data_IF_351829193391
#
_entry.id   IF_351829193391
#
_cell.length_a   1.000
_cell.length_b   1.000
_cell.length_c   1.000
_cell.angle_alpha   90.00
_cell.angle_beta   90.00
_cell.angle_gamma   90.00
#
_symmetry.space_group_name_H-M   'P 1'
#
loop_
_entity.id
_entity.type
_entity.pdbx_description
1 polymer ?
#
# COMPACT_ATOMS: atom_id res chain seq x y z
N UNK A 1 -21.62 -0.57 14.37
CA UNK A 1 -21.72 -1.95 14.98
C UNK A 1 -20.22 -2.07 15.50
N UNK A 2 -20.26 -3.07 16.46
CA UNK A 2 -18.74 -2.88 17.24
C UNK A 2 -18.13 -4.38 17.06
N UNK A 3 -16.91 -3.98 16.11
CA UNK A 3 -15.62 -5.29 15.95
C UNK A 3 -14.67 -4.94 16.71
N UNK A 4 -15.18 -5.73 17.69
CA UNK A 4 -14.37 -6.36 18.90
C UNK A 4 -13.38 -7.84 18.70
N UNK A 5 -12.18 -7.52 19.15
CA UNK A 5 -11.44 -8.51 19.43
C UNK A 5 -11.17 -9.34 20.60
N UNK A 6 -11.85 -10.23 21.61
CA UNK A 6 -11.09 -10.84 22.97
C UNK A 6 -10.01 -10.92 22.99
N UNK A 7 -9.18 -10.54 22.44
CA UNK A 7 -7.55 -10.58 22.91
C UNK A 7 -7.05 -12.45 22.67
N UNK A 8 -7.93 -13.30 21.96
CA UNK A 8 -7.22 -14.89 22.24
C UNK A 8 -6.72 -15.12 21.45
N UNK A 9 -6.55 -14.17 20.05
CA UNK A 9 -5.40 -14.18 18.97
C UNK A 9 -3.99 -14.46 19.30
N UNK A 10 -4.14 -14.11 20.65
CA UNK A 10 -2.45 -13.43 21.20
C UNK A 10 -2.13 -15.46 21.77
N UNK A 11 -2.74 -16.07 22.48
CA UNK A 11 -2.31 -17.37 22.28
C UNK A 11 -2.42 -17.95 20.79
N UNK A 12 -3.30 -18.07 19.92
CA UNK A 12 -2.76 -18.00 18.32
C UNK A 12 -1.68 -18.12 17.84
N UNK A 13 -1.39 -16.59 18.40
CA UNK A 13 0.10 -16.25 17.61
C UNK A 13 0.89 -16.96 18.67
N UNK A 14 1.16 -16.78 19.84
CA UNK A 14 2.30 -17.97 20.32
C UNK A 14 2.20 -19.34 19.89
N UNK A 15 1.41 -19.81 19.97
CA UNK A 15 1.21 -21.15 18.88
C UNK A 15 1.81 -21.38 17.97
N UNK A 16 1.56 -20.06 16.71
CA UNK A 16 2.04 -20.00 15.43
C UNK A 16 3.44 -20.00 15.62
N UNK A 17 3.71 -19.30 16.37
CA UNK A 17 5.16 -18.75 16.43
C UNK A 17 6.17 -20.15 16.84
N UNK A 18 5.52 -20.76 18.26
CA UNK A 18 6.74 -21.73 18.71
C UNK A 18 6.06 -23.18 17.23
N UNK A 19 5.16 -23.64 16.85
CA UNK A 19 5.00 -24.47 16.11
C UNK A 19 5.34 -24.31 14.79
N UNK A 20 5.40 -23.43 13.97
CA UNK A 20 5.89 -22.82 12.71
C UNK A 20 6.85 -21.96 12.39
N UNK A 21 6.75 -20.37 12.90
CA UNK A 21 7.51 -19.69 12.31
C UNK A 21 9.14 -19.98 12.88
N UNK A 22 9.27 -20.11 14.39
CA UNK A 22 10.58 -21.32 14.83
C UNK A 22 11.05 -22.04 14.37
N UNK A 23 10.23 -22.75 13.92
CA UNK A 23 10.39 -24.83 13.35
C UNK A 23 10.89 -24.32 11.60
N UNK A 24 10.06 -23.89 11.05
CA UNK A 24 10.51 -23.71 9.62
C UNK A 24 10.34 -22.05 8.80
N UNK A 25 9.98 -21.45 9.27
CA UNK A 25 10.31 -19.31 9.17
C UNK A 25 8.67 -19.51 7.86
N UNK A 26 8.91 -18.39 7.72
CA UNK A 26 7.87 -17.63 6.93
C UNK A 26 7.56 -18.31 5.75
N UNK A 27 8.08 -19.05 4.84
CA UNK A 27 8.33 -19.10 3.61
C UNK A 27 8.80 -20.95 2.90
N UNK A 28 8.80 -21.32 3.51
CA UNK A 28 9.17 -23.29 3.23
C UNK A 28 7.70 -23.57 2.76
N UNK A 29 7.80 -24.70 2.16
CA UNK A 29 6.70 -25.63 2.04
C UNK A 29 6.58 -26.58 3.05
N UNK A 30 7.10 -26.40 3.72
CA UNK A 30 7.08 -27.57 4.91
C UNK A 30 5.60 -26.45 6.43
N UNK A 31 6.35 -24.80 6.01
CA UNK A 31 5.57 -23.95 6.55
C UNK A 31 4.22 -24.09 6.06
N UNK A 32 3.88 -23.89 4.88
CA UNK A 32 2.86 -23.52 4.38
C UNK A 32 1.88 -24.99 4.84
N UNK A 33 2.37 -25.85 4.58
CA UNK A 33 1.49 -26.76 4.77
C UNK A 33 1.05 -26.65 6.42
N UNK A 34 2.34 -26.76 7.60
CA UNK A 34 1.73 -26.63 9.06
C UNK A 34 0.80 -25.17 8.96
N UNK A 35 0.82 -23.97 8.38
CA UNK A 35 -0.05 -23.27 7.80
C UNK A 35 -1.60 -23.94 7.94
N UNK A 36 -1.83 -24.72 6.53
CA UNK A 36 -3.35 -25.49 6.75
C UNK A 36 -3.46 -26.18 7.61
N UNK A 37 -2.48 -26.86 7.80
CA UNK A 37 -3.39 -27.74 9.67
C UNK A 37 -3.74 -27.23 10.12
N UNK A 38 -3.09 -26.16 11.04
CA UNK A 38 -3.14 -25.68 11.98
C UNK A 38 -4.55 -24.34 12.02
N UNK A 39 -4.64 -23.75 10.54
CA UNK A 39 -5.59 -23.21 10.59
C UNK A 39 -7.32 -24.08 9.97
N UNK A 40 -7.20 -25.23 9.50
CA UNK A 40 -8.33 -26.22 9.85
C UNK A 40 -8.47 -26.39 11.25
N UNK A 41 -7.32 -26.63 12.10
CA UNK A 41 -7.67 -26.37 13.73
C UNK A 41 -8.23 -25.48 14.63
N UNK A 42 -8.26 -24.27 13.66
CA UNK A 42 -9.20 -22.90 14.14
C UNK A 42 -8.72 -21.92 14.73
N UNK A 43 -7.09 -22.22 14.44
CA UNK A 43 -6.48 -20.77 14.94
C UNK A 43 -6.40 -20.01 13.97
N UNK A 44 -6.83 -18.64 14.50
CA UNK A 44 -7.08 -17.20 13.82
C UNK A 44 -6.05 -16.85 13.09
N UNK A 45 -4.58 -16.86 13.14
CA UNK A 45 -3.94 -16.52 12.59
C UNK A 45 -3.33 -17.31 11.67
N UNK A 46 -3.80 -18.53 12.38
CA UNK A 46 -3.30 -19.65 10.57
C UNK A 46 -3.73 -19.17 9.61
N UNK A 47 -5.49 -19.24 9.98
CA UNK A 47 -6.82 -18.89 9.04
C UNK A 47 -5.95 -17.56 8.10
N UNK A 48 -5.59 -16.74 9.00
CA UNK A 48 -5.34 -15.57 8.42
C UNK A 48 -4.45 -15.74 7.46
N UNK A 49 -3.09 -15.96 7.32
CA UNK A 49 -2.10 -16.49 6.66
C UNK A 49 -2.17 -17.36 5.45
N UNK A 50 -3.03 -18.47 5.90
CA UNK A 50 -3.50 -19.36 4.71
C UNK A 50 -4.33 -18.68 3.65
N UNK A 51 -5.34 -17.24 3.98
CA UNK A 51 -5.83 -16.49 3.53
C UNK A 51 -4.88 -15.52 2.32
N UNK A 52 -3.96 -14.96 3.07
CA UNK A 52 -3.03 -14.62 2.56
C UNK A 52 -2.11 -15.21 1.19
N UNK A 53 -1.87 -16.62 1.66
CA UNK A 53 -1.12 -17.58 0.62
C UNK A 53 -2.07 -17.99 -0.66
N UNK A 54 -3.00 -17.56 -0.53
CA UNK A 54 -3.98 -18.25 -1.74
C UNK A 54 -4.26 -16.88 -2.66
N UNK A 55 -4.56 -15.81 -1.64
CA UNK A 55 -4.91 -14.21 -2.21
C UNK A 55 -3.36 -13.41 -3.57
N UNK A 56 -2.69 -14.08 -2.30
CA UNK A 56 -0.94 -13.51 -3.54
C UNK A 56 -0.69 -14.72 -4.35
N UNK A 57 -1.90 -16.06 -4.41
CA UNK A 57 -1.49 -17.10 -5.22
C UNK A 57 -0.13 -17.80 -5.34
N UNK A 58 0.27 -17.93 -3.65
CA UNK A 58 1.16 -18.96 -3.77
C UNK A 58 1.24 -20.37 -3.56
N UNK A 59 -0.71 -20.38 -3.31
CA UNK A 59 -1.13 -21.34 -3.24
C UNK A 59 -2.47 -21.21 -4.25
N UNK A 60 -2.17 -21.61 -5.24
CA UNK A 60 -3.23 -21.98 -6.69
C UNK A 60 -4.84 -22.84 -6.10
N UNK A 61 -5.68 -22.10 -6.40
CA UNK A 61 -7.28 -21.81 -6.19
C UNK A 61 -7.88 -21.28 -7.54
N UNK A 62 -9.00 -22.62 -7.55
CA UNK A 62 -10.32 -21.87 -8.55
C UNK A 62 -10.52 -20.41 -8.27
N UNK A 63 -10.89 -20.27 -7.25
CA UNK A 63 -11.49 -19.13 -7.06
C UNK A 63 -10.95 -18.41 -6.01
N UNK A 64 -9.57 -17.73 -6.21
CA UNK A 64 -8.57 -17.98 -5.28
C UNK A 64 -9.06 -16.51 -4.39
N UNK A 65 -9.61 -15.18 -4.85
CA UNK A 65 -10.02 -14.33 -4.13
C UNK A 65 -11.06 -14.49 -3.32
N UNK A 66 -12.19 -15.15 -3.64
CA UNK A 66 -13.51 -16.02 -2.84
C UNK A 66 -13.05 -16.50 -1.67
N UNK A 67 -11.97 -17.87 -2.29
CA UNK A 67 -11.31 -18.58 -1.31
C UNK A 67 -11.05 -17.95 -0.20
N UNK A 68 -10.23 -16.66 -0.46
CA UNK A 68 -9.09 -16.07 0.52
C UNK A 68 -10.16 -15.43 1.30
N UNK A 69 -11.05 -14.62 0.90
CA UNK A 69 -12.17 -13.75 1.77
C UNK A 69 -13.00 -14.69 2.25
N UNK A 70 -13.58 -15.76 1.85
CA UNK A 70 -13.76 -16.63 3.24
C UNK A 70 -13.00 -16.61 4.23
N UNK A 71 -12.06 -16.82 4.36
CA UNK A 71 -11.05 -17.11 5.27
C UNK A 71 -10.71 -16.31 6.57
N UNK A 72 -10.63 -15.15 5.28
CA UNK A 72 -10.36 -13.42 6.26
C UNK A 72 -11.82 -13.27 6.69
N UNK A 73 -12.76 -14.16 6.20
CA UNK A 73 -14.29 -14.08 7.21
C UNK A 73 -13.86 -14.71 8.45
N UNK A 74 -13.43 -16.25 8.21
CA UNK A 74 -13.35 -16.72 9.48
C UNK A 74 -12.16 -16.50 10.56
N UNK A 75 -11.14 -16.24 10.10
CA UNK A 75 -10.02 -15.76 10.76
C UNK A 75 -11.01 -14.11 11.76
N UNK A 76 -11.47 -13.70 10.94
CA UNK A 76 -12.05 -11.96 11.42
C UNK A 76 -13.05 -12.64 12.61
N UNK A 77 -13.25 -14.27 12.81
CA UNK A 77 -14.69 -14.73 13.39
C UNK A 77 -16.27 -14.14 13.09
N UNK A 78 -16.03 -13.00 11.75
CA UNK A 78 -17.02 -12.58 11.37
C UNK A 78 -18.27 -13.66 10.82
N UNK A 79 -19.93 -13.78 10.77
CA UNK A 79 -20.37 -14.42 9.91
C UNK A 79 -21.42 -13.10 9.51
N UNK A 80 -22.15 -13.39 7.83
CA UNK A 80 -22.94 -12.77 7.92
C UNK A 80 -24.11 -12.87 7.35
N UNK A 81 -25.60 -12.59 8.26
CA UNK A 81 -26.60 -13.52 8.51
C UNK A 81 -27.95 -12.08 8.38
N UNK A 82 -29.28 -12.52 8.34
CA UNK A 82 -30.35 -11.46 8.16
C UNK A 82 -30.17 -10.20 8.84
N UNK A 83 -29.69 -10.32 9.97
CA UNK A 83 -29.18 -9.26 10.94
C UNK A 83 -27.87 -8.01 10.47
N UNK A 84 -27.47 -8.60 9.47
CA UNK A 84 -26.09 -7.95 8.97
C UNK A 84 -24.82 -8.75 9.38
N UNK A 85 -23.85 -8.00 9.62
CA UNK A 85 -22.67 -8.76 9.62
C UNK A 85 -22.52 -8.60 11.35
N UNK A 86 -21.85 -9.88 11.97
CA UNK A 86 -21.79 -10.33 13.42
C UNK A 86 -20.40 -10.88 13.65
N UNK A 87 -19.85 -10.44 14.94
CA UNK A 87 -18.47 -10.58 14.69
C UNK A 87 -18.71 -11.46 16.41
N UNK A 88 -18.08 -12.79 16.62
CA UNK A 88 -18.07 -13.31 17.37
C UNK A 88 -17.17 -13.24 18.80
N UNK A 89 -16.45 -11.88 18.62
CA UNK A 89 -15.53 -11.98 19.56
C UNK A 89 -13.99 -12.45 19.05
N UNK A 90 -14.10 -13.89 18.79
CA UNK A 90 -12.64 -14.54 18.79
C UNK A 90 -11.83 -14.35 17.33
N UNK A 91 -11.46 -13.36 17.37
CA UNK A 91 -11.03 -12.48 15.98
C UNK A 91 -9.56 -12.31 15.97
N UNK A 92 -9.00 -12.51 15.06
CA UNK A 92 -7.67 -12.05 14.38
C UNK A 92 -7.72 -10.67 14.06
N UNK A 93 -7.72 -9.23 14.78
CA UNK A 93 -7.62 -8.02 13.94
C UNK A 93 -6.97 -7.72 12.28
N UNK A 94 -6.00 -8.36 12.06
CA UNK A 94 -5.39 -8.16 11.15
C UNK A 94 -6.60 -8.55 9.70
N UNK A 95 -7.36 -9.69 10.40
CA UNK A 95 -8.42 -9.90 9.19
C UNK A 95 -9.49 -8.44 9.18
N UNK A 96 -9.75 -7.92 9.92
CA UNK A 96 -10.76 -7.41 9.64
C UNK A 96 -10.22 -5.63 8.91
N UNK A 97 -8.68 -5.71 8.85
CA UNK A 97 -8.04 -5.07 7.25
C UNK A 97 -8.29 -5.37 6.19
N UNK A 98 -7.74 -6.48 6.12
CA UNK A 98 -8.35 -7.58 4.72
C UNK A 98 -9.26 -7.68 4.47
N UNK A 99 -10.84 -7.65 4.87
CA UNK A 99 -12.08 -7.58 4.12
C UNK A 99 -12.29 -6.09 4.25
N UNK A 100 -11.70 -5.07 4.87
CA UNK A 100 -12.17 -4.00 4.71
C UNK A 100 -11.31 -3.35 3.48
N UNK A 101 -9.81 -4.33 3.46
CA UNK A 101 -9.54 -3.73 1.37
C UNK A 101 -10.19 -4.38 0.43
N UNK A 102 -11.35 -5.80 1.09
CA UNK A 102 -11.76 -6.58 -0.05
C UNK A 102 -13.43 -5.15 -0.32
N UNK A 103 -14.03 -5.19 0.83
CA UNK A 103 -15.20 -3.79 0.75
C UNK A 103 -14.68 -2.80 -0.15
N UNK A 104 -13.85 -2.30 -0.15
CA UNK A 104 -12.99 -1.05 -0.77
C UNK A 104 -12.76 -1.30 -2.46
N UNK A 105 -11.95 -2.47 -2.52
CA UNK A 105 -11.62 -2.50 -3.72
C UNK A 105 -12.38 -3.52 -4.22
N UNK A 106 -13.13 -4.26 -4.42
CA UNK A 106 -14.09 -5.60 -4.98
C UNK A 106 -14.34 -4.89 -6.04
N UNK A 107 -13.89 -5.44 -7.65
CA UNK A 107 -14.32 -5.02 -8.76
C UNK A 107 -13.93 -3.72 -9.17
N UNK A 108 -13.17 -3.43 -8.48
CA UNK A 108 -12.71 -2.12 -8.60
C UNK A 108 -10.74 -2.28 -8.89
N UNK A 109 -10.01 -1.04 -9.28
CA UNK A 109 -8.74 -0.73 -9.58
C UNK A 109 -7.91 -1.94 -8.08
N UNK A 110 -6.88 -2.01 -8.71
CA UNK A 110 -5.99 -3.30 -8.06
C UNK A 110 -6.02 -4.45 -8.26
N UNK A 111 -5.42 -5.61 -7.90
CA UNK A 111 -5.56 -7.25 -7.39
C UNK A 111 -7.21 -7.67 -7.97
N UNK A 112 -7.87 -6.75 -7.14
CA UNK A 112 -9.75 -7.01 -7.48
C UNK A 112 -10.40 -6.51 -8.55
N UNK A 113 -9.80 -5.69 -9.23
CA UNK A 113 -9.93 -5.36 -10.77
C UNK A 113 -10.97 -6.63 -10.92
N UNK A 114 -10.54 -7.89 -11.35
CA UNK A 114 -11.20 -8.73 -11.86
C UNK A 114 -11.34 -9.89 -10.93
N UNK A 115 -12.24 -9.30 -9.53
CA UNK A 115 -12.37 -10.80 -8.66
C UNK A 115 -13.56 -11.24 -8.89
N UNK A 116 -13.81 -12.84 -8.44
CA UNK A 116 -14.79 -13.39 -8.82
C UNK A 116 -16.06 -12.82 -8.39
N UNK A 117 -17.11 -13.10 -8.58
CA UNK A 117 -18.33 -13.11 -7.39
C UNK A 117 -18.20 -13.58 -5.81
N UNK A 118 -18.40 -12.62 -5.31
CA UNK A 118 -18.44 -12.54 -3.55
C UNK A 118 -19.86 -12.57 -3.56
N UNK A 119 -20.67 -13.39 -3.01
CA UNK A 119 -21.93 -12.99 -3.58
C UNK A 119 -22.48 -11.90 -2.14
N UNK A 120 -21.82 -12.28 -0.44
CA UNK A 120 -21.98 -10.55 0.33
C UNK A 120 -21.85 -9.45 -0.35
N UNK A 121 -20.94 -9.33 -1.22
CA UNK A 121 -20.39 -8.05 -1.04
C UNK A 121 -21.30 -7.50 -2.87
N UNK A 122 -22.03 -8.66 -3.69
CA UNK A 122 -22.55 -7.77 -4.38
C UNK A 122 -23.54 -7.34 -4.68
N UNK A 123 -24.35 -7.64 -3.39
CA UNK A 123 -25.73 -6.93 -2.92
C UNK A 123 -25.22 -5.61 -1.68
N UNK A 124 -24.24 -4.88 -1.65
CA UNK A 124 -23.91 -3.96 -1.00
C UNK A 124 -23.79 -2.59 -1.97
N UNK A 125 -24.49 -1.57 -1.66
CA UNK A 125 -24.12 -0.26 -2.14
C UNK A 125 -22.39 0.18 -1.73
N UNK A 126 -22.34 1.31 -2.27
CA UNK A 126 -20.37 1.34 -2.16
C UNK A 126 -20.79 2.33 -1.34
N UNK A 127 -21.70 2.73 -0.52
CA UNK A 127 -22.13 3.58 0.98
C UNK A 127 -21.84 2.33 2.23
N UNK A 128 -22.75 1.16 1.99
CA UNK A 128 -22.39 0.12 2.79
C UNK A 128 -21.08 -0.35 2.98
N UNK A 129 -20.58 -0.45 1.67
CA UNK A 129 -18.81 -1.26 1.59
C UNK A 129 -17.85 -0.56 2.83
N UNK A 130 -18.19 1.22 2.16
CA UNK A 130 -17.17 2.39 3.27
C UNK A 130 -17.20 2.43 4.32
N UNK A 131 -18.93 2.19 4.63
CA UNK A 131 -19.03 2.25 6.75
C UNK A 131 -18.35 0.80 6.88
N UNK A 132 -18.77 0.17 6.39
CA UNK A 132 -17.71 -0.81 7.00
C UNK A 132 -16.35 -1.42 6.81
N UNK A 133 -16.49 -1.12 6.15
CA UNK A 133 -14.69 -0.94 6.04
C UNK A 133 -13.70 0.09 6.51
N UNK A 134 -14.53 1.15 7.49
CA UNK A 134 -14.04 2.17 8.02
C UNK A 134 -14.19 1.82 9.47
N UNK A 135 -15.10 1.24 9.48
CA UNK A 135 -15.63 0.41 11.24
C UNK A 135 -14.59 -0.71 11.33
N UNK A 136 -14.09 -1.57 10.41
CA UNK A 136 -13.57 -2.84 10.49
C UNK A 136 -11.95 -2.20 10.61
N UNK A 137 -11.16 -0.95 9.79
CA UNK A 137 -10.17 -0.52 9.86
C UNK A 137 -9.81 0.13 11.24
N UNK A 138 -10.70 1.09 11.90
CA UNK A 138 -10.47 1.55 13.16
C UNK A 138 -10.52 0.18 13.66
N UNK A 139 -11.20 -0.39 13.87
CA UNK A 139 -11.07 -1.94 15.12
C UNK A 139 -10.04 -2.66 14.96
N UNK A 140 -9.28 -2.50 13.77
CA UNK A 140 -7.90 -3.45 13.44
C UNK A 140 -6.92 -2.33 14.29
N UNK A 141 -7.36 -0.91 14.06
CA UNK A 141 -6.47 -0.23 14.57
C UNK A 141 -6.45 -0.04 16.41
N UNK A 142 -7.65 -0.40 16.73
CA UNK A 142 -7.93 -0.04 18.44
C UNK A 142 -6.92 -1.56 18.78
N UNK A 143 -7.20 -2.60 18.43
CA UNK A 143 -6.60 -4.00 18.81
C UNK A 143 -5.05 -3.72 18.41
N UNK A 144 -4.72 -3.64 17.00
CA UNK A 144 -3.37 -3.97 17.02
C UNK A 144 -2.89 -2.33 15.93
N UNK A 145 -2.15 -2.00 16.09
CA UNK A 145 -1.74 -0.66 15.39
C UNK A 145 -0.83 -1.31 14.22
N UNK A 146 -1.97 -1.61 12.95
CA UNK A 146 -1.63 -1.83 11.83
C UNK A 146 -1.52 -0.89 10.76
N UNK A 147 -0.45 -0.34 10.44
CA UNK A 147 0.15 0.55 9.13
C UNK A 147 -1.20 0.44 7.73
N UNK A 148 -0.95 -0.80 7.52
CA UNK A 148 -2.40 -1.06 6.53
C UNK A 148 -4.02 -0.71 6.58
N UNK A 149 -4.31 -0.72 7.40
CA UNK A 149 -5.70 -0.21 8.77
C UNK A 149 -5.45 1.23 8.42
N UNK A 150 -4.24 1.86 8.92
CA UNK A 150 -4.18 3.44 8.66
C UNK A 150 -4.61 3.81 7.41
N UNK A 151 -3.69 3.04 6.51
CA UNK A 151 -3.82 3.64 5.67
C UNK A 151 -5.18 3.32 4.71
N UNK A 152 -6.17 2.47 4.71
CA UNK A 152 -7.51 2.17 5.15
C UNK A 152 -8.13 3.17 5.13
N UNK A 153 -8.44 3.46 6.52
CA UNK A 153 -8.90 4.59 6.56
C UNK A 153 -8.90 6.05 6.07
N UNK A 154 -7.60 6.31 5.60
CA UNK A 154 -6.99 7.58 4.97
C UNK A 154 -7.95 7.34 3.48
N UNK A 155 -7.63 6.19 2.89
CA UNK A 155 -8.14 6.04 1.46
C UNK A 155 -9.98 5.82 1.56
N UNK A 156 -10.61 5.48 2.80
CA UNK A 156 -11.81 5.79 2.93
C UNK A 156 -12.15 7.11 2.43
N UNK A 157 -11.82 7.98 3.51
CA UNK A 157 -11.73 9.13 3.86
C UNK A 157 -11.56 9.92 2.64
N UNK A 158 -10.54 9.65 1.69
CA UNK A 158 -10.20 10.47 0.64
C UNK A 158 -11.01 10.02 -0.55
N UNK A 159 -11.43 8.97 -1.13
CA UNK A 159 -12.16 8.71 -1.64
C UNK A 159 -13.87 9.21 -1.48
N UNK A 160 -14.22 9.39 -0.17
CA UNK A 160 -15.07 10.37 0.05
C UNK A 160 -14.95 11.17 0.11
N UNK A 161 -14.32 12.21 0.42
CA UNK A 161 -14.34 13.67 0.55
C UNK A 161 -14.21 14.02 -1.20
N UNK A 162 -14.02 13.35 -2.30
CA UNK A 162 -13.88 13.72 -3.56
C UNK A 162 -15.24 13.15 -4.22
N UNK A 163 -16.10 12.88 -3.46
CA UNK A 163 -17.37 12.49 -4.22
C UNK A 163 -18.77 13.13 -3.15
N UNK A 164 -18.91 14.22 -3.36
CA UNK A 164 -19.66 14.96 -2.49
C UNK A 164 -21.49 14.49 -2.11
N UNK A 165 -22.06 13.44 -3.09
CA UNK A 165 -22.98 12.81 -2.49
C UNK A 165 -22.90 11.78 -1.46
N UNK A 166 -21.65 10.74 -1.69
CA UNK A 166 -21.12 10.06 -0.70
C UNK A 166 -20.90 11.07 0.75
N UNK A 167 -20.31 11.68 0.67
CA UNK A 167 -19.69 12.43 2.03
C UNK A 167 -21.13 12.59 2.78
N UNK A 168 -22.32 13.19 2.32
CA UNK A 168 -23.57 13.84 2.87
C UNK A 168 -24.19 12.40 3.20
N UNK A 169 -23.81 11.03 2.36
CA UNK A 169 -24.84 9.78 3.30
C UNK A 169 -23.46 9.70 4.14
N UNK A 170 -22.00 9.21 3.84
CA UNK A 170 -21.47 9.16 5.52
C UNK A 170 -21.20 10.00 6.02
N UNK A 171 -21.28 11.04 6.34
CA UNK A 171 -21.09 12.26 7.26
C UNK A 171 -21.17 11.53 9.10
N UNK A 172 -22.20 11.27 8.73
CA UNK A 172 -22.77 10.85 10.33
C UNK A 172 -21.74 8.94 11.02
N UNK A 173 -21.30 8.42 10.07
CA UNK A 173 -20.60 7.40 10.39
C UNK A 173 -19.36 8.42 10.73
N UNK A 174 -18.76 9.01 9.68
CA UNK A 174 -17.23 9.25 9.63
C UNK A 174 -17.44 10.45 10.97
N UNK A 175 -17.87 11.46 11.33
CA UNK A 175 -18.29 11.93 12.15
C UNK A 175 -18.08 10.85 13.71
N UNK A 176 -19.04 9.97 13.67
CA UNK A 176 -19.13 9.06 14.50
C UNK A 176 -17.76 7.97 15.32
N UNK A 177 -17.17 8.05 14.11
CA UNK A 177 -16.63 6.79 14.11
C UNK A 177 -14.76 7.33 13.78
N UNK A 178 -15.04 8.59 13.18
CA UNK A 178 -13.18 9.17 13.24
C UNK A 178 -13.16 10.62 14.03
N UNK A 179 -14.27 11.26 13.47
CA UNK A 179 -14.29 12.57 14.82
C UNK A 179 -14.30 12.35 16.30
N UNK A 180 -14.94 11.25 16.75
CA UNK A 180 -15.26 11.21 17.80
C UNK A 180 -14.29 10.29 18.35
N UNK A 181 -13.36 9.26 17.82
CA UNK A 181 -12.68 8.43 18.24
C UNK A 181 -11.71 9.12 18.38
N UNK A 182 -10.77 7.62 19.64
CA UNK A 182 -9.35 8.13 20.13
C UNK A 182 -8.20 7.83 18.85
N UNK A 183 -7.46 8.24 18.64
CA UNK A 183 -6.60 7.60 17.42
C UNK A 183 -5.24 8.35 18.49
N UNK A 184 -5.26 8.39 19.62
CA UNK A 184 -3.78 8.91 20.34
C UNK A 184 -2.84 7.63 20.57
N UNK A 185 -3.38 6.52 20.39
CA UNK A 185 -2.38 5.46 20.58
C UNK A 185 -1.24 5.58 18.95
N UNK A 186 -1.77 5.89 17.92
CA UNK A 186 -1.23 6.30 16.52
C UNK A 186 -1.03 7.82 16.52
N UNK A 187 -1.01 8.06 17.69
CA UNK A 187 -0.20 9.81 17.89
C UNK A 187 -1.25 10.92 16.98
N UNK A 188 -2.72 10.38 16.55
CA UNK A 188 -3.04 11.68 15.49
C UNK A 188 -4.81 12.24 16.29
N UNK A 189 -4.38 13.48 16.13
CA UNK A 189 -5.45 14.00 16.39
C UNK A 189 -6.36 14.54 15.09
N UNK A 190 -8.04 14.22 14.92
CA UNK A 190 -8.66 14.75 13.64
C UNK A 190 -9.63 15.65 14.54
N UNK A 191 -9.60 16.74 13.71
CA UNK A 191 -10.95 17.75 14.22
C UNK A 191 -12.32 17.11 13.59
N UNK A 192 -12.96 18.28 13.70
CA UNK A 192 -14.51 18.08 13.45
C UNK A 192 -14.22 17.83 11.85
N UNK A 193 -14.92 17.00 11.50
CA UNK A 193 -15.32 16.77 9.96
C UNK A 193 -16.54 16.90 9.70
N UNK A 194 -16.77 18.78 8.77
CA UNK A 194 -18.19 18.53 8.43
C UNK A 194 -18.39 19.49 7.14
N UNK A 195 -17.59 19.16 6.43
CA UNK A 195 -16.78 19.43 4.97
C UNK A 195 -16.13 18.54 4.29
N UNK A 196 -16.12 18.43 2.87
CA UNK A 196 -15.39 17.18 1.91
C UNK A 196 -13.88 17.68 2.20
N UNK A 197 -13.58 19.29 2.06
CA UNK A 197 -12.03 19.11 2.32
C UNK A 197 -11.42 18.90 3.86
N UNK A 198 -12.08 18.93 4.67
CA UNK A 198 -12.04 18.81 5.86
C UNK A 198 -11.52 17.12 6.13
N UNK A 199 -13.08 16.72 5.23
CA UNK A 199 -12.30 15.26 5.22
C UNK A 199 -10.84 14.33 4.37
N UNK A 200 -10.67 15.36 3.19
CA UNK A 200 -8.89 14.92 2.56
C UNK A 200 -8.57 15.75 3.53
N UNK A 201 -8.08 16.71 4.36
CA UNK A 201 -7.15 16.49 5.19
C UNK A 201 -6.70 16.00 6.40
N UNK A 202 -8.34 15.20 6.99
CA UNK A 202 -8.00 14.58 7.50
C UNK A 202 -7.20 12.58 7.20
N UNK A 203 -7.75 12.95 5.88
CA UNK A 203 -7.29 11.84 5.25
C UNK A 203 -5.99 11.69 5.00
N UNK A 204 -5.26 12.75 4.62
CA UNK A 204 -3.72 13.07 4.37
C UNK A 204 -3.11 12.50 6.08
N UNK A 205 -3.73 12.87 7.18
CA UNK A 205 -3.51 12.43 8.47
C UNK A 205 -3.29 11.17 9.00
N UNK A 206 -3.62 10.57 8.07
CA UNK A 206 -3.77 8.55 8.39
C UNK A 206 -2.78 8.71 7.28
N UNK A 207 -2.40 9.14 5.79
CA UNK A 207 -1.87 8.49 5.32
C UNK A 207 -0.36 8.60 5.54
N UNK A 208 0.22 9.99 6.28
CA UNK A 208 1.39 9.98 6.49
C UNK A 208 1.73 9.67 7.67
N UNK A 209 0.68 9.22 8.58
CA UNK A 209 0.89 8.45 9.53
C UNK A 209 1.40 6.98 9.16
N UNK A 210 0.66 6.20 8.01
CA UNK A 210 0.94 5.05 7.98
C UNK A 210 2.38 5.30 7.03
N UNK A 211 2.76 6.17 6.63
CA UNK A 211 3.99 6.30 5.61
C UNK A 211 5.32 6.14 6.63
N UNK A 212 4.79 6.94 7.81
CA UNK A 212 5.91 7.07 8.64
C UNK A 212 6.23 6.15 9.73
N UNK A 213 4.81 4.84 9.82
CA UNK A 213 4.99 3.38 10.26
C UNK A 213 5.42 2.38 9.49
N UNK A 214 5.93 3.32 7.69
CA UNK A 214 6.71 2.14 6.98
C UNK A 214 5.80 1.63 6.21
N UNK A 215 3.86 1.69 5.79
CA UNK A 215 3.73 1.13 5.00
C UNK A 215 4.34 1.65 3.56
N UNK A 216 4.69 0.89 2.57
CA UNK A 216 5.19 1.28 1.34
C UNK A 216 4.19 1.96 0.60
N UNK A 217 2.94 1.04 0.11
CA UNK A 217 2.01 1.74 -0.80
C UNK A 217 1.26 2.92 0.29
N UNK A 218 1.52 3.74 1.45
CA UNK A 218 1.18 4.98 1.44
C UNK A 218 2.36 5.63 1.11
N UNK A 219 3.68 5.37 1.57
CA UNK A 219 4.82 5.92 1.07
C UNK A 219 4.58 6.40 -0.66
N UNK A 220 4.27 5.39 -1.09
CA UNK A 220 4.20 5.60 -2.63
C UNK A 220 3.33 6.53 -3.42
N UNK A 221 1.57 6.60 -2.87
CA UNK A 221 0.73 7.23 -3.18
C UNK A 221 1.18 8.85 -2.79
N UNK A 222 1.76 8.72 -1.04
CA UNK A 222 1.99 10.09 -1.00
C UNK A 222 3.09 11.01 -1.95
N UNK A 223 3.99 10.24 -2.64
CA UNK A 223 5.39 10.51 -3.32
C UNK A 223 4.64 10.81 -4.89
N UNK A 224 3.53 10.43 -5.39
CA UNK A 224 2.59 10.49 -6.38
C UNK A 224 2.15 11.89 -6.37
N UNK A 225 1.41 12.08 -4.98
CA UNK A 225 0.44 13.34 -4.92
C UNK A 225 1.53 14.57 -4.87
N UNK A 226 2.35 14.12 -4.21
CA UNK A 226 3.62 15.37 -4.18
C UNK A 226 4.31 15.55 -6.10
N UNK A 227 4.69 14.76 -6.56
CA UNK A 227 4.67 14.39 -7.82
C UNK A 227 3.93 15.56 -8.56
N UNK A 228 2.05 15.16 -8.42
CA UNK A 228 1.59 16.21 -9.36
C UNK A 228 0.99 17.59 -8.51
N UNK A 229 1.57 18.00 -7.20
CA UNK A 229 1.40 18.83 -6.58
C UNK A 229 3.07 19.79 -7.22
N UNK A 230 4.27 19.26 -7.49
CA UNK A 230 5.37 19.64 -8.33
C UNK A 230 4.91 20.08 -9.59
N UNK A 231 4.61 19.34 -10.57
CA UNK A 231 4.02 19.81 -11.33
C UNK A 231 3.19 20.76 -11.57
N UNK A 232 2.08 21.06 -10.83
CA UNK A 232 1.35 22.10 -10.67
C UNK A 232 1.49 23.51 -10.26
N UNK A 233 2.73 23.26 -9.40
CA UNK A 233 3.45 24.94 -8.75
C UNK A 233 4.41 25.29 -10.45
N UNK A 234 5.10 23.98 -10.78
CA UNK A 234 5.68 24.97 -12.14
C UNK A 234 4.89 24.90 -13.25
N UNK A 235 3.66 24.33 -13.66
CA UNK A 235 2.52 24.92 -14.62
C UNK A 235 2.36 26.52 -14.41
N UNK A 236 2.07 26.45 -13.07
CA UNK A 236 1.70 27.77 -12.86
C UNK A 236 2.87 29.21 -13.06
N UNK A 237 4.18 28.63 -12.79
CA UNK A 237 5.14 29.23 -12.52
C UNK A 237 5.33 30.12 -14.28
N UNK A 238 5.44 28.78 -15.08
CA UNK A 238 5.51 29.08 -16.28
C UNK A 238 4.76 29.94 -17.05
N UNK A 239 3.92 30.33 -16.53
CA UNK A 239 2.75 31.48 -16.81
C UNK A 239 2.36 32.92 -16.24
N UNK A 240 3.30 33.21 -14.87
CA UNK A 240 3.17 34.47 -14.71
C UNK A 240 4.72 34.98 -13.90
N UNK A 241 5.16 36.26 -14.47
CA UNK A 241 6.23 36.75 -14.04
C UNK A 241 5.96 37.94 -12.76
N UNK A 242 5.80 37.49 -11.51
CA UNK A 242 5.63 38.44 -10.50
C UNK A 242 6.56 38.08 -9.00
N UNK A 243 7.77 39.31 -9.08
CA UNK A 243 8.79 39.05 -8.22
C UNK A 243 9.02 39.05 -6.92
N UNK A 244 7.50 39.23 -6.33
CA UNK A 244 7.48 39.03 -4.96
C UNK A 244 6.85 37.55 -4.45
N UNK A 245 6.17 36.66 -5.13
CA UNK A 245 5.34 35.90 -4.84
C UNK A 245 6.75 34.84 -5.24
N UNK A 246 7.99 34.64 -5.81
CA UNK A 246 9.32 33.32 -5.97
C UNK A 246 9.73 33.18 -5.35
N UNK A 247 9.71 34.11 -4.11
CA UNK A 247 10.33 32.93 -2.42
C UNK A 247 9.46 32.26 -2.16
N UNK A 248 8.09 32.52 -1.52
CA UNK A 248 7.33 31.81 -0.80
C UNK A 248 6.74 30.51 -1.88
N UNK A 249 6.32 30.65 -2.99
CA UNK A 249 6.24 29.26 -3.98
C UNK A 249 7.72 28.54 -4.18
N UNK A 250 9.24 29.32 -4.07
CA UNK A 250 9.86 28.75 -4.13
C UNK A 250 10.38 27.55 -3.08
N UNK A 251 10.12 28.22 -2.00
CA UNK A 251 10.20 27.32 -0.57
C UNK A 251 9.57 26.23 -0.54
N UNK A 252 8.07 26.39 -1.32
CA UNK A 252 6.60 25.16 -1.49
C UNK A 252 6.88 24.17 -2.20
N UNK A 253 7.55 24.89 -3.41
CA UNK A 253 8.28 24.03 -4.76
C UNK A 253 9.95 23.02 -3.72
N UNK A 254 10.52 23.78 -2.87
CA UNK A 254 11.58 22.91 -2.50
C UNK A 254 10.93 22.10 -1.69
N UNK A 255 9.76 21.90 -0.93
CA UNK A 255 9.43 21.54 0.79
C UNK A 255 8.47 20.38 -0.17
N UNK A 256 8.14 20.46 -1.43
CA UNK A 256 7.27 19.36 -1.93
C UNK A 256 7.77 18.35 -2.85
N UNK A 257 9.42 19.11 -3.09
CA UNK A 257 10.33 18.12 -3.83
C UNK A 257 10.93 16.90 -2.24
N UNK A 258 11.08 17.33 -1.51
CA UNK A 258 11.51 17.04 -0.05
C UNK A 258 10.97 15.99 -0.15
N UNK A 259 9.85 16.33 0.51
CA UNK A 259 8.55 15.30 0.52
C UNK A 259 8.83 14.15 -0.13
N UNK A 260 7.89 14.40 -1.50
CA UNK A 260 8.41 13.50 -2.46
C UNK A 260 9.86 12.45 -2.76
N UNK A 261 10.99 13.06 -2.10
CA UNK A 261 11.99 12.27 -1.85
C UNK A 261 11.84 11.82 -0.73
N UNK A 262 11.61 12.17 0.28
CA UNK A 262 11.38 11.34 1.76
C UNK A 262 10.25 10.31 1.90
N UNK A 263 8.99 10.32 0.89
CA UNK A 263 8.39 9.56 1.27
C UNK A 263 9.02 8.04 -0.23
N UNK A 264 9.33 8.43 -1.15
CA UNK A 264 9.85 7.55 -2.11
C UNK A 264 10.96 6.57 -1.15
N UNK A 265 12.13 7.46 -0.31
CA UNK A 265 12.90 6.93 0.16
C UNK A 265 12.16 5.87 1.43
N UNK A 266 11.41 6.17 2.16
CA UNK A 266 10.60 5.43 3.03
C UNK A 266 10.52 4.12 2.68
N UNK A 267 10.08 4.05 1.54
CA UNK A 267 9.53 2.64 0.58
C UNK A 267 10.55 1.75 0.16
N UNK A 268 11.45 2.79 -0.41
CA UNK A 268 12.77 2.01 -0.61
C UNK A 268 13.85 1.57 0.08
N UNK A 269 14.06 2.20 1.21
CA UNK A 269 14.80 1.55 2.46
C UNK A 269 13.93 0.71 2.85
N UNK A 270 13.21 0.08 2.75
CA UNK A 270 12.45 -1.51 2.65
C UNK A 270 12.29 -1.99 1.64
N UNK A 271 12.99 -1.81 0.59
CA UNK A 271 13.39 -2.64 -0.09
C UNK A 271 12.44 -2.84 -1.14
N UNK A 272 11.69 -1.69 -1.08
CA UNK A 272 10.32 -1.65 -2.10
C UNK A 272 10.82 -1.21 -3.72
N UNK A 273 10.65 -2.29 -4.52
CA UNK A 273 11.40 -2.04 -6.13
C UNK A 273 10.99 -0.81 -6.92
N UNK A 274 9.63 -0.42 -6.87
CA UNK A 274 8.58 0.70 -7.33
C UNK A 274 9.82 2.00 -6.92
N UNK A 275 9.71 2.34 -5.63
CA UNK A 275 10.01 3.61 -4.75
C UNK A 275 11.48 3.31 -4.90
N UNK A 276 12.67 2.55 -5.29
CA UNK A 276 13.41 2.35 -5.54
C UNK A 276 14.44 2.70 -6.73
N UNK A 277 13.78 1.86 -7.32
CA UNK A 277 13.94 2.34 -9.37
C UNK A 277 13.49 3.75 -9.16
N UNK A 278 12.11 4.46 -8.83
CA UNK A 278 11.76 5.98 -9.08
C UNK A 278 12.74 6.67 -8.48
N UNK A 279 13.40 6.52 -7.41
CA UNK A 279 13.94 7.01 -6.49
C UNK A 279 15.52 6.84 -7.18
N UNK A 280 16.41 6.28 -7.81
CA UNK A 280 17.45 5.52 -8.77
C UNK A 280 17.40 6.50 -9.70
N UNK A 281 15.63 6.82 -10.62
CA UNK A 281 16.38 7.10 -11.80
C UNK A 281 15.84 8.88 -11.52
N UNK A 282 15.25 9.70 -10.13
CA UNK A 282 15.27 10.78 -9.66
C UNK A 282 16.70 11.58 -9.99
N UNK A 283 17.48 10.76 -8.62
CA UNK A 283 18.84 11.24 -8.79
C UNK A 283 19.81 10.50 -10.11
N UNK A 284 19.59 9.94 -10.80
CA UNK A 284 19.83 9.61 -12.51
C UNK A 284 19.73 11.25 -13.14
N UNK A 285 18.50 11.38 -13.88
CA UNK A 285 17.83 12.69 -14.16
C UNK A 285 17.63 13.59 -13.79
N UNK A 286 17.02 13.49 -12.79
CA UNK A 286 16.58 15.12 -12.38
C UNK A 286 14.78 14.61 -12.41
N UNK A 287 14.81 14.11 -13.08
CA UNK A 287 12.94 14.09 -13.42
C UNK A 287 12.20 13.66 -12.78
N UNK A 288 10.72 14.80 -12.74
CA UNK A 288 9.69 14.07 -11.81
C UNK A 288 8.77 13.84 -12.89
N UNK A 289 7.94 12.64 -13.15
CA UNK A 289 6.93 12.82 -13.49
C UNK A 289 5.08 12.70 -13.34
N UNK A 290 4.33 13.43 -13.87
CA UNK A 290 3.27 12.76 -13.46
C UNK A 290 1.89 13.35 -14.48
N UNK A 291 1.21 12.08 -14.89
CA UNK A 291 0.78 12.29 -16.39
C UNK A 291 1.36 12.25 -17.61
N UNK A 292 1.66 12.73 -18.41
CA UNK A 292 2.33 13.75 -19.40
C UNK A 292 3.65 14.35 -19.35
N UNK A 293 3.40 14.81 -18.17
CA UNK A 293 4.05 16.26 -17.55
C UNK A 293 5.09 15.78 -17.12
N UNK A 294 6.52 16.28 -17.32
CA UNK A 294 7.50 16.06 -16.85
C UNK A 294 8.53 17.56 -16.49
N UNK A 295 8.92 18.23 -15.61
CA UNK A 295 10.18 18.61 -15.23
C UNK A 295 11.28 18.18 -14.71
N UNK A 296 12.33 18.81 -14.83
CA UNK A 296 13.66 18.34 -14.24
C UNK A 296 14.79 19.13 -13.46
N UNK A 297 14.83 18.58 -12.86
CA UNK A 297 15.69 19.59 -11.42
C UNK A 297 16.97 19.12 -11.13
N UNK A 298 18.08 19.44 -12.05
CA UNK A 298 19.49 18.98 -12.21
C UNK A 298 20.12 18.96 -10.71
N UNK A 299 19.81 20.22 -9.92
CA UNK A 299 20.38 20.40 -8.51
C UNK A 299 20.20 19.06 -7.68
N UNK A 300 19.40 18.24 -7.71
CA UNK A 300 19.09 16.86 -6.97
C UNK A 300 19.71 15.95 -7.92
N UNK A 301 20.37 15.85 -8.86
CA UNK A 301 21.49 14.72 -9.90
C UNK A 301 22.34 14.35 -8.54
N UNK A 302 22.66 12.96 -8.42
CA UNK A 302 23.49 12.16 -7.76
C UNK A 302 23.73 10.66 -8.43
N UNK A 303 24.93 10.66 -9.04
CA UNK A 303 24.99 9.44 -9.82
C UNK A 303 25.35 8.27 -9.11
N UNK A 304 26.20 8.34 -7.65
CA UNK A 304 25.88 7.23 -6.99
C UNK A 304 25.01 6.79 -6.07
N UNK A 305 24.13 7.86 -5.65
CA UNK A 305 22.84 7.48 -4.91
C UNK A 305 22.37 6.99 -5.91
N UNK A 306 22.09 7.54 -7.21
CA UNK A 306 21.39 6.54 -8.17
C UNK A 306 21.36 4.79 -8.22
N UNK A 307 22.72 4.70 -8.45
CA UNK A 307 23.46 3.24 -8.91
C UNK A 307 22.72 2.66 -6.99
N UNK A 308 23.09 3.17 -6.09
CA UNK A 308 22.43 2.72 -5.22
C UNK A 308 20.92 2.23 -5.08
N UNK A 309 20.22 2.92 -5.39
CA UNK A 309 18.55 2.90 -5.31
C UNK A 309 18.27 1.72 -6.21
N UNK A 310 19.17 2.07 -7.23
CA UNK A 310 18.60 1.04 -8.47
C UNK A 310 19.27 -0.41 -8.38
N UNK A 311 20.63 -0.76 -7.50
CA UNK A 311 20.80 -2.09 -6.44
C UNK A 311 19.87 -2.43 -5.32
N UNK A 312 19.26 -1.33 -4.67
CA UNK A 312 18.20 -1.35 -3.30
C UNK A 312 16.98 -2.17 -4.23
N UNK A 313 16.25 -1.77 -5.74
CA UNK A 313 15.49 -2.05 -6.43
C UNK A 313 15.35 -4.01 -6.72
N UNK A 314 17.21 -4.55 -6.56
CA UNK A 314 16.98 -5.73 -7.14
C UNK A 314 16.93 -6.55 -6.09
N UNK A 315 17.08 -5.85 -4.99
CA UNK A 315 17.29 -7.43 -3.88
C UNK A 315 15.66 -8.05 -3.41
N UNK A 316 14.76 -7.72 -3.67
CA UNK A 316 13.56 -8.28 -3.60
C UNK A 316 12.40 -8.21 -4.99
N UNK A 317 13.06 -9.06 -5.89
CA UNK A 317 12.61 -8.67 -7.57
C UNK A 317 11.27 -9.10 -7.39
N UNK A 318 10.69 -8.00 -8.33
CA UNK A 318 9.51 -8.17 -8.93
C UNK A 318 9.54 -7.00 -10.39
N UNK A 319 8.55 -7.22 -11.44
CA UNK A 319 8.23 -6.40 -12.54
C UNK A 319 9.01 -5.42 -12.30
N UNK A 320 9.06 -4.75 -11.43
CA UNK A 320 9.66 -2.53 -11.11
C UNK A 320 11.44 -2.82 -11.32
N UNK A 321 11.87 -4.56 -10.59
CA UNK A 321 13.22 -4.42 -10.72
C UNK A 321 13.22 -5.30 -12.07
N UNK A 322 13.04 -5.68 -12.71
CA UNK A 322 13.32 -5.26 -14.24
C UNK A 322 13.42 -4.54 -14.71
N UNK A 323 12.82 -3.04 -14.61
CA UNK A 323 13.24 -1.46 -15.27
C UNK A 323 14.42 -1.16 -14.28
N UNK A 324 14.86 -1.77 -12.83
CA UNK A 324 15.72 -1.22 -12.37
C UNK A 324 16.99 -2.21 -13.28
N UNK A 325 17.00 -3.36 -13.12
CA UNK A 325 18.41 -3.96 -13.62
C UNK A 325 18.38 -3.19 -15.84
N UNK A 326 17.58 -2.86 -16.24
CA UNK A 326 17.72 -2.05 -17.73
C UNK A 326 18.37 -0.80 -17.06
N UNK A 327 18.16 0.15 -16.31
CA UNK A 327 18.73 1.16 -15.56
C UNK A 327 19.98 1.68 -15.33
N UNK A 328 20.42 -0.16 -14.61
CA UNK A 328 22.11 -0.14 -14.12
C UNK A 328 22.80 -0.35 -15.92
N UNK A 329 22.27 -1.52 -16.21
CA UNK A 329 23.04 -1.29 -17.53
C UNK A 329 23.16 -0.44 -18.57
N UNK A 330 22.23 0.41 -18.46
CA UNK A 330 22.18 1.73 -19.86
C UNK A 330 22.61 2.84 -18.96
N UNK A 331 23.17 3.30 -17.44
CA UNK A 331 23.23 4.34 -16.62
C UNK A 331 24.94 4.09 -16.53
N UNK A 332 25.08 2.87 -16.13
CA UNK A 332 26.05 2.28 -15.43
C UNK A 332 27.01 1.32 -16.62
N UNK A 333 26.99 1.25 -17.70
CA UNK A 333 27.75 0.39 -18.78
C UNK A 333 28.80 0.05 -18.50
N UNK A 334 29.70 0.90 -17.75
CA UNK A 334 31.23 0.45 -17.58
C UNK A 334 31.23 -0.59 -16.54
N UNK A 335 30.14 -1.11 -15.61
CA UNK A 335 30.39 -2.10 -14.63
C UNK A 335 30.11 -3.16 -15.49
N UNK A 336 29.48 -3.18 -16.67
CA UNK A 336 29.17 -4.31 -17.64
C UNK A 336 29.96 -5.05 -18.50
N UNK A 337 31.09 -3.95 -19.09
CA UNK A 337 32.13 -3.70 -20.07
C UNK A 337 33.25 -4.85 -19.96
N UNK A 338 33.53 -5.34 -18.96
CA UNK A 338 34.51 -6.25 -18.56
C UNK A 338 33.59 -7.47 -17.88
N UNK A 339 32.44 -7.48 -17.37
CA UNK A 339 32.02 -8.55 -16.92
C UNK A 339 30.74 -9.05 -17.90
N UNK A 340 31.08 -9.64 -18.77
CA UNK A 340 29.91 -10.11 -19.59
C UNK A 340 28.64 -11.23 -18.59
N UNK A 341 29.29 -11.86 -17.96
CA UNK A 341 28.72 -12.89 -16.87
C UNK A 341 27.14 -11.87 -16.33
N UNK A 342 28.01 -10.90 -16.04
CA UNK A 342 26.93 -10.06 -14.77
C UNK A 342 26.08 -8.97 -15.88
N UNK A 343 25.80 -9.46 -17.27
CA UNK A 343 25.38 -8.61 -18.04
C UNK A 343 24.50 -9.89 -18.74
N UNK A 344 24.67 -10.64 -18.94
CA UNK A 344 23.82 -11.89 -19.19
C UNK A 344 22.79 -12.14 -17.73
N UNK A 345 23.50 -12.18 -16.47
CA UNK A 345 22.51 -12.51 -15.53
C UNK A 345 21.69 -11.71 -15.37
N UNK A 346 21.78 -10.22 -15.16
CA UNK A 346 21.26 -9.25 -15.33
C UNK A 346 19.59 -9.12 -16.49
N UNK A 347 20.43 -9.31 -17.71
CA UNK A 347 19.56 -9.59 -19.11
C UNK A 347 18.45 -11.02 -18.59
N UNK A 348 18.67 -11.96 -17.76
CA UNK A 348 18.18 -13.10 -17.81
C UNK A 348 17.28 -12.73 -16.38
N UNK A 349 17.61 -11.86 -15.88
CA UNK A 349 16.19 -11.22 -14.83
C UNK A 349 15.36 -10.79 -15.19
N UNK A 350 15.93 -9.32 -16.12
CA UNK A 350 15.08 -8.39 -17.18
C UNK A 350 13.75 -8.87 -17.84
N UNK A 351 14.23 -10.56 -18.77
CA UNK A 351 13.99 -11.48 -19.36
C UNK A 351 12.38 -12.00 -18.14
N UNK A 352 13.00 -12.33 -17.31
CA UNK A 352 11.94 -13.18 -16.76
C UNK A 352 11.17 -12.53 -16.03
N UNK A 353 11.19 -10.99 -15.47
CA UNK A 353 10.58 -10.08 -14.89
C UNK A 353 9.90 -9.19 -15.57
N UNK A 354 10.41 -9.14 -16.77
CA UNK A 354 9.84 -7.54 -17.36
C UNK A 354 9.83 -7.87 -18.88
N UNK A 355 9.49 -8.49 -19.81
CA UNK A 355 8.99 -8.91 -20.96
C UNK A 355 9.41 -6.93 -21.80
N UNK A 356 8.87 -6.41 -21.70
CA UNK A 356 8.68 -4.92 -22.32
C UNK A 356 9.99 -4.04 -21.66
N UNK A 357 10.73 -4.40 -20.90
CA UNK A 357 12.25 -3.86 -20.29
C UNK A 357 12.91 -4.41 -20.79
N UNK A 358 12.83 -5.98 -21.05
CA UNK A 358 13.42 -6.91 -22.13
C UNK A 358 13.88 -6.22 -23.53
N UNK A 359 12.80 -6.21 -24.76
CA UNK A 359 12.87 -6.06 -25.57
C UNK A 359 13.75 -4.54 -25.67
N UNK A 360 13.56 -3.39 -24.99
CA UNK A 360 14.25 -2.46 -24.89
C UNK A 360 15.76 -2.54 -24.36
N UNK A 361 16.03 -3.53 -23.46
CA UNK A 361 17.34 -4.03 -22.91
C UNK A 361 18.11 -4.40 -24.34
N UNK A 362 17.52 -5.12 -25.38
CA UNK A 362 18.35 -5.58 -26.31
C UNK A 362 18.36 -5.57 -27.42
N UNK A 363 17.84 -4.09 -27.46
CA UNK A 363 18.07 -2.49 -28.52
C UNK A 363 19.20 -2.16 -28.66
N UNK A 364 19.63 -2.01 -27.07
CA UNK A 364 21.00 -1.19 -26.48
C UNK A 364 22.35 -2.07 -26.68
#
# INVERSE_FOLDING_TARGET
MIYISDGSYKDDLKEYNEQILEKYGVSSSSAEREIMCMADSGNTVACKLYADLIFYKKIMRKNFYRDAFDLYMKAAGITVGELGWDCSGKAYPLSFWMIGYYLVNYRRESALANCEKIDVLEDMSLEERYSIALELAIATVDNIDASGAINLIGRVLFEVSENPELFEKLKGSIVQNVTKHDFSSIGIKIAAITTPEECAAAADKFFVKAAEEGYVYACNNLAVREAEHIIRLMSETDSTSLVASDSEKKAELENAILDYICFLKLAADRYEPYAANRLGLFYRTGEIKSGDKTYTFKEYTDHALAKNYFKKATVCPDENSGWAFLNLIKYFYNDYMNDIDLLNEHMDYIKALNPEAYDIAIEL
#
